data_IF_640265356801
#
_entry.id   IF_640265356801
#
_cell.length_a   1.000
_cell.length_b   1.000
_cell.length_c   1.000
_cell.angle_alpha   90.00
_cell.angle_beta   90.00
_cell.angle_gamma   90.00
#
_symmetry.space_group_name_H-M   'P 1'
#
loop_
_entity.id
_entity.type
_entity.pdbx_description
1 polymer ?
#
# COMPACT_ATOMS: atom_id res chain seq x y z
N UNK A 1 -15.42 1.01 10.07
CA UNK A 1 -14.70 -0.23 8.62
C UNK A 1 -14.02 -1.14 8.80
N UNK A 2 -14.48 -2.27 8.46
CA UNK A 2 -13.86 -3.27 8.25
C UNK A 2 -12.56 -3.75 7.92
N UNK A 3 -11.27 -4.33 8.08
CA UNK A 3 -10.21 -4.22 7.61
C UNK A 3 -10.26 -5.01 6.26
N UNK A 4 -11.07 -6.06 6.09
CA UNK A 4 -11.08 -6.15 4.69
C UNK A 4 -11.47 -5.32 3.62
N UNK A 5 -12.52 -4.29 3.85
CA UNK A 5 -13.02 -3.30 2.95
C UNK A 5 -11.65 -2.12 2.96
N UNK A 6 -11.17 -2.23 4.23
CA UNK A 6 -9.70 -1.29 3.84
C UNK A 6 -9.44 -1.49 2.86
N UNK A 7 -8.72 -2.82 2.76
CA UNK A 7 -7.68 -3.27 1.86
C UNK A 7 -8.08 -3.37 0.37
N UNK A 8 -9.67 -3.52 0.01
CA UNK A 8 -10.17 -3.79 -1.07
C UNK A 8 -10.38 -1.87 -1.84
N UNK A 9 -10.49 -1.23 -0.71
CA UNK A 9 -10.60 0.16 -0.84
C UNK A 9 -9.28 0.99 -1.61
N UNK A 10 -7.98 0.22 -0.81
CA UNK A 10 -6.69 0.47 -0.98
C UNK A 10 -6.72 -0.16 -2.57
N UNK A 11 -6.67 -1.62 -2.73
CA UNK A 11 -6.42 -1.79 -3.98
C UNK A 11 -8.02 -1.38 -4.95
N UNK A 12 -8.61 -1.01 -5.04
CA UNK A 12 -9.55 -0.15 -6.01
C UNK A 12 -9.19 1.18 -6.57
N UNK A 13 -8.43 1.92 -5.16
CA UNK A 13 -8.19 3.09 -5.44
C UNK A 13 -6.69 2.97 -6.39
N UNK A 14 -5.57 2.28 -6.08
CA UNK A 14 -4.43 1.66 -6.70
C UNK A 14 -5.06 1.60 -8.62
N UNK A 15 -5.53 0.41 -8.65
CA UNK A 15 -6.34 0.13 -9.83
C UNK A 15 -6.83 1.56 -10.77
N UNK A 16 -7.89 2.07 -10.08
CA UNK A 16 -8.58 3.37 -10.50
C UNK A 16 -6.61 4.56 -11.22
N UNK A 17 -6.11 4.69 -9.93
CA UNK A 17 -4.95 5.64 -10.18
C UNK A 17 -4.08 5.14 -11.41
N UNK A 18 -3.77 3.72 -11.91
CA UNK A 18 -3.36 3.12 -12.86
C UNK A 18 -4.05 3.17 -14.23
N UNK A 19 -5.38 3.54 -14.22
CA UNK A 19 -6.08 3.45 -15.72
C UNK A 19 -5.79 4.70 -16.19
N UNK A 20 -6.34 5.50 -15.07
CA UNK A 20 -5.72 7.43 -15.22
C UNK A 20 -4.11 7.38 -15.47
N UNK A 21 -3.52 6.92 -15.19
CA UNK A 21 -2.31 7.17 -15.91
C UNK A 21 -1.90 6.22 -17.05
N UNK A 22 -2.58 5.18 -17.54
CA UNK A 22 -2.76 4.21 -18.67
C UNK A 22 -3.43 5.34 -20.02
N UNK A 23 -4.24 6.10 -19.37
CA UNK A 23 -5.29 6.66 -20.69
C UNK A 23 -4.69 8.11 -20.77
N UNK A 24 -4.02 8.40 -20.09
CA UNK A 24 -3.38 10.03 -20.11
C UNK A 24 -1.45 9.66 -20.95
N UNK A 25 -1.20 8.01 -20.94
CA UNK A 25 -0.31 8.03 -21.62
C UNK A 25 -0.47 7.85 -23.16
N UNK A 26 -1.50 7.04 -23.13
CA UNK A 26 -2.52 6.90 -24.73
C UNK A 26 -3.32 8.11 -25.17
N UNK A 27 -3.38 9.38 -24.64
CA UNK A 27 -3.50 10.48 -24.75
C UNK A 27 -2.64 11.46 -25.64
N UNK A 28 -1.16 11.18 -25.09
CA UNK A 28 -0.27 12.10 -25.03
C UNK A 28 0.08 12.33 -26.92
N UNK A 29 0.36 11.03 -27.18
CA UNK A 29 0.14 11.35 -28.85
C UNK A 29 -0.45 12.21 -29.74
N UNK A 30 -2.18 12.30 -29.19
CA UNK A 30 -3.47 12.75 -30.05
C UNK A 30 -3.64 14.62 -29.26
N UNK A 31 -2.91 14.93 -28.55
CA UNK A 31 -3.39 16.11 -27.69
C UNK A 31 -2.05 16.85 -27.99
N UNK A 32 -1.86 18.09 -28.26
CA UNK A 32 -1.16 19.36 -28.29
C UNK A 32 -0.82 19.37 -26.93
N UNK A 33 1.03 19.49 -27.07
CA UNK A 33 1.66 19.24 -25.87
C UNK A 33 1.68 19.80 -24.71
N UNK A 34 0.75 20.99 -24.82
CA UNK A 34 0.56 21.00 -23.31
C UNK A 34 -0.12 20.84 -22.34
N UNK A 35 -1.39 20.00 -22.87
CA UNK A 35 -2.08 19.37 -22.40
C UNK A 35 -2.16 17.86 -22.36
N UNK A 36 -1.09 17.33 -22.59
CA UNK A 36 -0.51 16.41 -22.62
C UNK A 36 0.28 16.15 -21.20
N UNK A 37 1.29 17.27 -21.12
CA UNK A 37 1.85 17.61 -19.91
C UNK A 37 1.19 17.76 -18.97
N UNK A 38 0.56 18.80 -18.99
CA UNK A 38 -0.99 18.67 -17.77
C UNK A 38 -1.13 17.37 -17.51
N UNK A 39 -1.95 16.41 -18.29
CA UNK A 39 -2.40 15.17 -17.80
C UNK A 39 -1.35 14.42 -16.99
N UNK A 40 -0.07 14.05 -17.50
CA UNK A 40 0.87 13.25 -17.09
C UNK A 40 1.07 13.80 -15.79
N UNK A 41 1.30 15.33 -15.52
CA UNK A 41 1.72 15.28 -13.75
C UNK A 41 0.37 15.38 -13.18
N UNK A 42 -0.75 16.02 -13.56
CA UNK A 42 -1.84 15.17 -12.96
C UNK A 42 -1.86 14.09 -12.49
N UNK A 43 -1.86 13.34 -13.08
CA UNK A 43 -1.89 11.44 -13.49
C UNK A 43 -1.01 11.18 -12.03
N UNK A 44 0.06 11.42 -12.44
CA UNK A 44 1.26 11.37 -11.43
C UNK A 44 0.78 11.74 -10.21
N UNK A 45 0.67 13.07 -9.47
CA UNK A 45 0.15 13.70 -8.61
C UNK A 45 -0.92 12.86 -8.20
N UNK A 46 -1.84 12.79 -8.49
CA UNK A 46 -3.14 11.76 -8.08
C UNK A 46 -2.69 10.04 -7.88
N UNK A 47 -1.02 9.61 -8.87
CA UNK A 47 -1.36 8.16 -8.44
C UNK A 47 -0.35 8.05 -6.92
N UNK A 48 0.60 9.53 -7.20
CA UNK A 48 1.14 9.54 -6.08
C UNK A 48 0.32 9.53 -4.64
N UNK A 49 -0.69 10.62 -4.43
CA UNK A 49 -1.56 10.32 -3.20
C UNK A 49 -2.36 9.27 -3.24
N UNK A 50 -2.77 8.38 -3.77
CA UNK A 50 -2.98 7.36 -4.11
C UNK A 50 -2.09 6.32 -3.31
N UNK A 51 -1.15 5.50 -3.72
CA UNK A 51 -0.17 5.23 -3.11
C UNK A 51 0.21 5.51 -1.76
N UNK A 52 -0.31 6.50 -1.37
CA UNK A 52 0.12 6.51 -0.05
C UNK A 52 -1.23 6.47 0.48
N UNK A 53 -2.02 6.83 0.16
CA UNK A 53 -3.61 6.41 0.62
C UNK A 53 -3.32 5.38 0.59
N UNK A 54 -3.30 4.66 0.02
CA UNK A 54 -3.64 2.87 -0.07
C UNK A 54 -2.53 2.26 0.89
N UNK A 55 -1.35 2.92 0.99
CA UNK A 55 -0.23 2.65 1.83
C UNK A 55 -0.79 2.46 3.52
N UNK A 56 -1.14 3.62 4.00
CA UNK A 56 -1.60 3.93 5.06
C UNK A 56 -3.55 3.13 5.56
N UNK A 57 -3.97 3.01 4.27
CA UNK A 57 -5.21 1.82 4.43
C UNK A 57 -4.80 0.60 4.68
N UNK A 58 -3.82 0.26 4.15
CA UNK A 58 -3.05 -1.21 4.29
C UNK A 58 -2.68 -1.30 5.33
N UNK A 59 -2.14 -0.57 5.70
CA UNK A 59 -1.21 -0.67 7.19
C UNK A 59 -2.25 -0.59 8.23
N UNK A 60 -3.06 0.15 8.43
CA UNK A 60 -3.93 0.39 9.37
C UNK A 60 -5.03 -1.00 9.69
N UNK A 61 -5.09 -1.96 8.19
CA UNK A 61 -6.03 -2.80 8.14
C UNK A 61 -6.07 -4.13 9.41
N UNK A 62 -4.86 -4.36 9.84
CA UNK A 62 -4.76 -5.80 10.53
C UNK A 62 -3.01 -5.06 11.68
N UNK A 63 -3.40 -6.46 12.60
CA UNK A 63 -1.99 -6.61 13.13
C UNK A 63 -1.18 -7.41 12.64
N UNK A 64 0.17 -7.80 12.85
CA UNK A 64 0.80 -8.64 12.47
C UNK A 64 1.25 -9.83 13.59
N UNK A 65 1.20 -11.08 13.65
CA UNK A 65 1.68 -12.09 14.36
C UNK A 65 3.39 -12.62 14.36
N UNK A 66 3.59 -12.79 15.73
CA UNK A 66 4.83 -13.11 15.54
C UNK A 66 4.56 -14.75 15.37
N UNK A 67 5.92 -15.17 14.95
CA UNK A 67 6.14 -16.73 14.11
C UNK A 67 6.45 -17.07 15.42
N UNK A 68 7.68 -16.47 16.36
CA UNK A 68 8.42 -17.60 17.16
C UNK A 68 7.76 -17.28 18.62
N UNK A 69 6.96 -15.91 19.09
CA UNK A 69 6.70 -16.06 20.22
C UNK A 69 4.81 -15.99 20.51
N UNK A 70 4.34 -15.55 18.74
CA UNK A 70 2.79 -16.00 19.10
C UNK A 70 2.10 -14.54 19.31
N UNK A 71 2.85 -13.65 19.93
CA UNK A 71 2.22 -12.36 20.03
C UNK A 71 1.88 -11.61 19.10
N UNK A 72 0.75 -10.91 19.12
CA UNK A 72 0.28 -9.77 18.18
C UNK A 72 1.09 -8.38 18.47
N UNK A 73 1.31 -7.81 17.53
CA UNK A 73 1.60 -6.37 17.51
C UNK A 73 1.23 -5.43 16.25
N UNK A 74 1.59 -4.35 16.63
CA UNK A 74 1.69 -3.49 14.84
C UNK A 74 2.88 -2.56 14.77
N UNK A 75 3.88 -2.89 13.93
CA UNK A 75 4.90 -2.25 13.26
C UNK A 75 4.72 -0.77 13.13
N UNK A 76 6.20 -0.10 13.39
CA UNK A 76 5.81 1.11 12.97
C UNK A 76 6.41 1.03 11.45
N UNK A 77 5.29 2.10 11.49
CA UNK A 77 4.89 3.14 9.52
C UNK A 77 6.35 2.67 8.51
N UNK A 78 7.30 2.67 9.55
CA UNK A 78 8.89 3.00 8.44
C UNK A 78 9.17 1.14 8.62
N UNK A 79 9.13 0.72 9.13
CA UNK A 79 9.29 -0.86 9.81
C UNK A 79 8.11 -1.77 8.53
N UNK A 80 7.09 -1.20 8.36
CA UNK A 80 6.09 -1.98 7.14
C UNK A 80 6.61 -1.61 5.66
N UNK A 81 7.06 -0.17 5.89
CA UNK A 81 7.27 0.14 4.21
C UNK A 81 8.56 -0.47 4.01
N UNK A 82 10.06 -0.65 4.77
CA UNK A 82 11.22 -0.77 3.82
C UNK A 82 11.02 -2.40 4.57
N UNK A 83 10.10 -3.03 5.12
CA UNK A 83 10.41 -4.44 5.55
C UNK A 83 10.05 -5.37 4.12
N UNK A 84 11.03 -6.61 3.97
CA UNK A 84 10.56 -8.06 3.13
C UNK A 84 9.21 -7.89 3.36
N UNK A 85 8.41 -7.99 2.12
CA UNK A 85 7.31 -8.89 2.34
C UNK A 85 7.23 -9.68 1.13
N UNK A 86 5.84 -10.76 1.81
CA UNK A 86 5.21 -11.94 0.88
C UNK A 86 3.78 -11.01 0.57
N UNK A 87 2.87 -11.54 0.34
CA UNK A 87 1.76 -11.65 -0.17
C UNK A 87 0.82 -11.54 1.02
N UNK A 88 1.25 -12.40 2.21
CA UNK A 88 0.76 -12.58 3.56
C UNK A 88 1.59 -12.35 4.66
N UNK A 89 2.66 -11.81 4.51
CA UNK A 89 3.98 -11.53 5.60
C UNK A 89 5.08 -11.50 5.65
N UNK A 90 5.16 -10.27 6.32
CA UNK A 90 6.16 -9.09 6.16
C UNK A 90 7.40 -9.85 7.10
N UNK A 91 8.77 -9.40 6.67
CA UNK A 91 9.94 -9.39 7.74
C UNK A 91 9.95 -8.48 8.68
N UNK A 92 9.14 -8.63 10.04
CA UNK A 92 9.52 -7.51 11.05
C UNK A 92 10.49 -8.48 12.02
N UNK A 93 10.34 -7.21 13.14
CA UNK A 93 11.15 -7.44 14.13
C UNK A 93 9.90 -7.40 15.49
N UNK A 94 9.90 -8.07 15.94
CA UNK A 94 9.27 -8.63 17.29
C UNK A 94 9.45 -7.72 18.30
N UNK A 95 8.96 -6.59 18.81
CA UNK A 95 8.93 -5.85 20.11
C UNK A 95 9.02 -6.53 21.34
N UNK A 96 8.36 -7.82 21.43
CA UNK A 96 8.05 -8.71 23.08
C UNK A 96 9.39 -9.70 22.37
N UNK A 97 9.85 -10.67 21.78
CA UNK A 97 10.87 -11.16 21.84
C UNK A 97 12.01 -10.68 21.04
N UNK A 98 12.20 -9.94 20.53
CA UNK A 98 13.96 -8.79 19.82
C UNK A 98 13.62 -9.60 18.65
N UNK A 99 13.30 -10.80 18.39
CA UNK A 99 14.00 -11.14 17.14
C UNK A 99 13.34 -11.04 15.72
N UNK A 100 14.15 -11.30 14.86
CA UNK A 100 13.38 -10.80 13.27
C UNK A 100 12.71 -11.82 12.55
N UNK A 101 11.58 -12.11 12.20
CA UNK A 101 11.35 -13.15 11.72
C UNK A 101 10.16 -12.79 10.48
N UNK A 102 9.60 -13.65 9.44
CA UNK A 102 8.23 -13.03 9.14
C UNK A 102 6.77 -13.64 9.87
N UNK A 103 6.39 -12.52 9.89
CA UNK A 103 5.05 -12.69 10.64
C UNK A 103 3.69 -11.95 9.97
N UNK A 104 3.35 -12.80 10.39
CA UNK A 104 1.71 -13.29 9.46
C UNK A 104 1.01 -12.14 10.14
N UNK A 105 0.52 -11.63 8.96
CA UNK A 105 -1.08 -10.89 8.67
C UNK A 105 -1.87 -11.52 9.60
N UNK A 106 -2.40 -10.65 10.42
CA UNK A 106 -4.01 -11.24 10.96
C UNK A 106 -4.68 -9.91 10.78
N UNK A 107 -5.72 -9.98 10.37
CA UNK A 107 -6.85 -8.88 10.01
C UNK A 107 -7.95 -8.95 11.64
N UNK A 108 -8.21 -7.78 12.21
CA UNK A 108 -8.64 -7.47 12.99
C UNK A 108 -9.99 -7.04 12.90
N UNK A 109 -10.75 -7.77 12.91
CA UNK A 109 -12.32 -6.84 12.71
C UNK A 109 -13.16 -6.88 13.99
#
# INVERSE_FOLDING_TARGET
MKNLTKILLSVCILLISLILIMISAALFEFLPIDWSILLVVLSSITFTIALIAAILLDYSAGDYECKKCGQRFKPTLSAYVWGAHTLTKRYLKCPHCGKKSFCKRRLSE
#
